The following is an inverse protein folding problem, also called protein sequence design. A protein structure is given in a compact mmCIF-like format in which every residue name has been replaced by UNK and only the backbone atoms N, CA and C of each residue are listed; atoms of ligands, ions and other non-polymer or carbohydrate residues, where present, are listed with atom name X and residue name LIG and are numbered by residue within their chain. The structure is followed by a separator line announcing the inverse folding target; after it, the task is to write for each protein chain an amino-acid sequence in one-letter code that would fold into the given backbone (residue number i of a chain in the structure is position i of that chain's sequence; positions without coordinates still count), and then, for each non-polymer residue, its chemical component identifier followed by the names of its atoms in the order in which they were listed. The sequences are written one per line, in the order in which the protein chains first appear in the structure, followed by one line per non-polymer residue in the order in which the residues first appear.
data_IF_784567042818
#
_entry.id   IF_784567042818
#
_cell.length_a   1.000
_cell.length_b   1.000
_cell.length_c   1.000
_cell.angle_alpha   90.00
_cell.angle_beta   90.00
_cell.angle_gamma   90.00
#
_symmetry.space_group_name_H-M   'P 1'
#
loop_
_entity.id
_entity.type
_entity.pdbx_description
1 polymer ?
#
# COMPACT_ATOMS: atom_id res chain seq x y z
N UNK A 1 -12.96 13.71 4.59
CA UNK A 1 -13.79 12.99 4.02
C UNK A 1 -14.36 11.68 4.02
N UNK A 2 -14.75 11.25 4.40
CA UNK A 2 -15.51 10.18 4.96
C UNK A 2 -15.83 9.24 3.79
N UNK A 3 -15.57 8.05 3.03
CA UNK A 3 -16.09 7.54 2.18
C UNK A 3 -17.78 6.87 2.26
N UNK A 4 -18.88 7.76 1.86
CA UNK A 4 -19.95 7.53 1.93
C UNK A 4 -20.39 7.52 0.86
N UNK A 5 -21.26 6.24 0.73
CA UNK A 5 -22.35 5.71 -0.36
C UNK A 5 -23.40 7.48 -0.12
N UNK A 6 -23.54 8.40 -0.76
CA UNK A 6 -23.73 9.10 -1.47
C UNK A 6 -23.59 9.79 -2.84
N UNK A 7 -24.65 10.68 -3.25
CA UNK A 7 -24.78 11.09 -4.75
C UNK A 7 -23.08 11.58 -5.03
N UNK A 8 -22.27 12.41 -4.06
CA UNK A 8 -21.11 12.68 -4.47
C UNK A 8 -19.97 11.86 -4.04
N UNK A 9 -19.90 10.66 -3.79
CA UNK A 9 -18.83 9.45 -3.47
C UNK A 9 -17.92 9.78 -4.57
N UNK A 10 -16.94 9.78 -4.01
CA UNK A 10 -15.49 9.45 -4.68
C UNK A 10 -15.58 8.42 -5.52
N UNK A 11 -15.67 8.11 -7.14
CA UNK A 11 -15.03 7.43 -7.96
C UNK A 11 -13.90 6.97 -8.00
N UNK A 12 -13.46 6.21 -7.38
CA UNK A 12 -11.88 5.72 -7.10
C UNK A 12 -11.38 4.49 -8.13
N UNK A 13 -10.42 4.04 -8.71
CA UNK A 13 -9.57 3.04 -9.26
C UNK A 13 -9.14 2.13 -8.23
N UNK A 14 -9.73 0.97 -8.07
CA UNK A 14 -9.24 -0.03 -6.99
C UNK A 14 -8.56 -1.35 -7.54
N UNK A 15 -7.39 -1.53 -6.98
CA UNK A 15 -6.99 -2.85 -7.05
C UNK A 15 -6.34 -3.61 -6.07
N UNK A 16 -5.66 -4.88 -5.99
CA UNK A 16 -5.33 -5.53 -4.75
C UNK A 16 -4.45 -6.49 -5.50
N UNK A 17 -2.54 -6.85 -4.39
CA UNK A 17 -2.01 -8.07 -4.80
C UNK A 17 -2.28 -8.76 -3.68
N UNK A 18 -2.07 -10.05 -4.40
CA UNK A 18 -2.05 -11.00 -2.99
C UNK A 18 -1.17 -12.04 -3.42
N UNK A 19 -0.33 -12.15 -2.90
CA UNK A 19 0.91 -13.07 -3.30
C UNK A 19 1.11 -14.46 -2.51
N UNK A 20 0.94 -15.73 -2.59
CA UNK A 20 0.77 -17.03 -1.89
C UNK A 20 1.82 -17.62 -2.05
N UNK A 21 2.26 -18.64 -1.17
CA UNK A 21 3.10 -19.62 -1.12
C UNK A 21 2.83 -20.53 -2.45
N UNK A 22 3.52 -21.81 -2.17
CA UNK A 22 3.25 -22.88 -3.38
C UNK A 22 2.27 -24.03 -2.52
N UNK A 23 1.88 -23.70 -1.55
CA UNK A 23 0.48 -24.48 -0.54
C UNK A 23 -0.91 -23.70 -0.56
N UNK A 24 -0.74 -22.07 -1.56
CA UNK A 24 -1.31 -21.17 -1.27
C UNK A 24 -2.06 -20.50 -0.15
N UNK A 25 -0.92 -20.62 1.00
CA UNK A 25 -1.14 -19.89 1.63
C UNK A 25 -0.76 -17.99 1.31
N UNK A 26 -1.44 -17.64 2.07
CA UNK A 26 -1.34 -15.64 1.77
C UNK A 26 -0.36 -15.40 2.23
N UNK A 27 1.01 -14.91 1.86
CA UNK A 27 2.23 -14.75 1.97
C UNK A 27 1.87 -12.52 2.56
N UNK A 28 1.25 -12.17 1.56
CA UNK A 28 1.36 -10.72 1.36
C UNK A 28 -0.19 -10.37 1.23
N UNK A 29 -0.65 -9.13 1.12
CA UNK A 29 -1.99 -8.98 0.76
C UNK A 29 -2.17 -7.26 1.02
N UNK A 30 -1.76 -6.65 -0.19
CA UNK A 30 -2.28 -5.09 0.20
C UNK A 30 -3.35 -4.67 -1.40
N UNK A 31 -3.90 -3.35 -1.11
CA UNK A 31 -5.08 -2.54 -1.86
C UNK A 31 -4.05 -1.35 -2.08
N UNK A 32 -5.00 -0.86 -3.18
CA UNK A 32 -4.72 0.28 -3.44
C UNK A 32 -5.87 1.04 -4.27
N UNK A 33 -5.69 2.68 -3.95
CA UNK A 33 -7.13 2.91 -4.51
C UNK A 33 -6.07 4.39 -5.47
N UNK A 34 -6.92 4.35 -6.33
CA UNK A 34 -6.04 5.64 -7.16
C UNK A 34 -7.32 6.34 -8.05
N UNK A 35 -6.79 7.79 -8.06
CA UNK A 35 -7.80 8.79 -9.25
C UNK A 35 -7.94 8.20 -10.44
N UNK A 36 -6.47 7.13 -10.94
CA UNK A 36 -7.09 6.91 -12.38
C UNK A 36 -7.65 5.29 -12.61
N UNK A 37 -8.57 5.39 -13.67
CA UNK A 37 -9.45 4.18 -13.41
C UNK A 37 -8.24 3.27 -14.04
N UNK A 38 -8.38 1.84 -12.87
CA UNK A 38 -8.03 0.63 -13.05
C UNK A 38 -8.26 -0.39 -14.33
N UNK A 39 -7.45 -0.79 -14.93
CA UNK A 39 -8.15 -1.08 -16.12
C UNK A 39 -6.45 -2.36 -16.63
N UNK A 40 -6.69 -3.39 -17.50
CA UNK A 40 -5.61 -4.62 -17.30
C UNK A 40 -4.08 -4.10 -18.39
N UNK A 41 -4.10 -2.57 -18.93
CA UNK A 41 -2.72 -2.28 -19.17
C UNK A 41 -2.42 -1.48 -17.97
N UNK A 42 -2.85 -1.34 -17.71
CA UNK A 42 -2.42 -0.30 -16.21
C UNK A 42 -2.46 -0.89 -14.73
N UNK A 43 -2.71 -1.95 -14.44
CA UNK A 43 -2.72 -2.56 -12.96
C UNK A 43 -1.77 -3.03 -12.66
N UNK A 44 -0.34 -3.92 -13.69
CA UNK A 44 0.59 -4.01 -13.65
C UNK A 44 1.34 -2.37 -13.05
N UNK A 45 1.69 -1.78 -13.69
CA UNK A 45 2.16 -0.73 -13.48
C UNK A 45 1.66 0.45 -12.05
N UNK A 46 -0.01 0.40 -11.58
CA UNK A 46 -0.28 1.00 -10.79
C UNK A 46 0.11 0.37 -9.42
N UNK A 47 0.58 -1.47 -9.48
CA UNK A 47 0.41 -2.09 -8.57
C UNK A 47 2.22 -1.84 -7.97
N UNK A 48 2.92 -2.20 -9.14
CA UNK A 48 4.60 -1.35 -8.85
C UNK A 48 4.55 -0.18 -8.28
N UNK A 49 3.95 0.54 -8.47
CA UNK A 49 4.08 1.95 -7.73
C UNK A 49 3.28 2.22 -6.50
N UNK A 50 2.21 1.39 -6.04
CA UNK A 50 1.52 0.86 -5.19
C UNK A 50 2.69 0.33 -4.05
N UNK A 51 3.49 -0.47 -4.34
CA UNK A 51 5.02 -1.55 -3.93
C UNK A 51 6.20 -0.37 -3.50
N UNK A 52 5.81 0.37 -4.66
CA UNK A 52 7.32 1.37 -4.44
C UNK A 52 7.26 2.01 -3.29
N UNK A 53 5.94 2.64 -3.46
CA UNK A 53 5.81 3.66 -2.20
C UNK A 53 5.88 2.75 -0.65
N UNK A 54 5.21 1.59 -0.47
CA UNK A 54 5.14 0.91 0.85
C UNK A 54 6.48 0.31 1.03
N UNK A 55 7.43 0.47 -0.17
CA UNK A 55 9.10 0.20 0.46
C UNK A 55 9.35 1.16 0.36
N UNK A 56 9.26 2.36 0.41
CA UNK A 56 10.10 3.86 0.90
C UNK A 56 9.53 3.77 2.69
N UNK A 57 8.07 3.77 2.64
CA UNK A 57 7.26 4.29 3.92
C UNK A 57 8.16 2.84 5.03
N UNK A 58 8.40 2.13 4.82
CA UNK A 58 8.17 0.81 5.46
C UNK A 58 10.00 1.05 5.90
N UNK A 59 11.05 1.19 4.69
CA UNK A 59 12.36 1.59 5.28
C UNK A 59 13.00 2.87 5.71
N UNK A 60 11.82 3.92 5.77
CA UNK A 60 11.97 5.17 6.82
C UNK A 60 11.45 4.89 8.00
N UNK A 61 10.59 4.02 7.87
CA UNK A 61 9.89 3.92 9.40
C UNK A 61 10.29 2.74 10.18
N UNK A 62 10.84 1.96 9.45
CA UNK A 62 11.92 1.24 10.26
C UNK A 62 13.16 1.34 10.51
N UNK A 63 13.83 2.67 9.53
CA UNK A 63 15.21 3.07 9.92
C UNK A 63 14.85 3.77 11.19
N UNK A 64 13.98 4.62 11.58
CA UNK A 64 13.43 5.38 12.81
C UNK A 64 12.74 4.71 13.88
N UNK A 65 12.15 3.50 13.79
CA UNK A 65 12.75 2.43 14.98
C UNK A 65 13.44 2.04 15.41
N UNK A 66 14.59 1.34 14.66
CA UNK A 66 16.08 1.09 15.13
C UNK A 66 16.94 1.77 15.56
N UNK A 67 16.98 3.18 15.15
CA UNK A 67 17.94 3.79 15.59
C UNK A 67 17.61 5.37 16.36
N UNK A 68 16.33 5.50 16.54
CA UNK A 68 15.73 6.00 17.65
C UNK A 68 15.04 5.58 19.14
N UNK A 69 15.85 5.42 19.99
CA UNK A 69 15.84 5.77 21.44
C UNK A 69 17.38 4.91 22.25
N UNK A 70 18.61 5.55 21.96
CA UNK A 70 19.46 5.54 23.11
C UNK A 70 19.75 6.87 23.46
N UNK A 71 18.71 7.85 23.88
CA UNK A 71 19.27 9.00 24.56
C UNK A 71 19.15 8.27 26.31
N UNK A 72 20.45 8.23 26.66
CA UNK A 72 21.55 7.96 27.57
C UNK A 72 20.92 9.62 28.35
N UNK A 73 20.26 9.73 28.98
CA UNK A 73 20.33 11.11 30.00
C UNK A 73 21.11 11.08 31.04
N UNK A 74 22.26 11.59 31.11
CA UNK A 74 23.02 11.85 32.45
C UNK A 74 23.48 13.39 32.52
#
# INVERSE_FOLDING_TARGET
MPLRDGKDALLVGWCELTTTDAEGQGLYRNAWASSDPVNADNVIALVAAGRSRWKIENENNNTLKTKGDHFEHN
#
